data_IF_753056355931
#
_entry.id   IF_753056355931
#
_cell.length_a   1.000
_cell.length_b   1.000
_cell.length_c   1.000
_cell.angle_alpha   90.00
_cell.angle_beta   90.00
_cell.angle_gamma   90.00
#
_symmetry.space_group_name_H-M   'P 1'
#
loop_
_entity.id
_entity.type
_entity.pdbx_description
1 polymer ?
#
# COMPACT_ATOMS: atom_id res chain seq x y z
N UNK A 1 31.64 -8.89 -0.31
CA UNK A 1 32.12 -7.64 0.43
C UNK A 1 31.84 -6.44 -0.82
N UNK A 2 32.62 -6.49 -1.73
CA UNK A 2 32.27 -4.84 -2.52
C UNK A 2 30.91 -4.28 -2.78
N UNK A 3 29.95 -5.38 -3.25
CA UNK A 3 28.55 -5.13 -3.46
C UNK A 3 27.82 -4.67 -1.64
N UNK A 4 28.59 -5.16 -1.03
CA UNK A 4 27.39 -5.29 0.44
C UNK A 4 27.68 -3.91 0.90
N UNK A 5 29.09 -3.29 1.00
CA UNK A 5 29.90 -2.52 1.38
C UNK A 5 29.40 -1.26 0.61
N UNK A 6 29.37 -1.55 -0.74
CA UNK A 6 28.24 -0.50 -1.44
C UNK A 6 26.57 -0.38 -1.27
N UNK A 7 26.03 -1.17 -0.75
CA UNK A 7 24.76 -0.76 -0.64
C UNK A 7 24.62 -0.69 1.10
N UNK A 8 25.32 -0.76 1.76
CA UNK A 8 25.74 -0.17 3.47
C UNK A 8 25.96 1.44 2.93
N UNK A 9 26.74 1.72 2.78
CA UNK A 9 27.31 3.42 2.14
C UNK A 9 26.11 3.61 1.23
N UNK A 10 25.11 3.13 1.00
CA UNK A 10 24.35 3.86 0.23
C UNK A 10 22.92 3.96 1.18
N UNK A 11 22.55 3.26 1.95
CA UNK A 11 21.84 2.84 3.10
C UNK A 11 22.25 4.33 4.25
N UNK A 12 23.37 4.49 4.29
CA UNK A 12 23.90 5.73 5.32
C UNK A 12 23.68 6.84 5.01
N UNK A 13 23.80 6.81 3.68
CA UNK A 13 23.07 8.57 3.02
C UNK A 13 21.68 8.48 3.00
N UNK A 14 21.16 7.78 2.98
CA UNK A 14 19.64 7.25 2.68
C UNK A 14 19.03 7.81 4.37
N UNK A 15 19.83 6.88 5.45
CA UNK A 15 19.55 7.83 6.68
C UNK A 15 19.74 8.71 6.91
N UNK A 16 21.14 9.60 6.63
CA UNK A 16 21.40 10.70 6.85
C UNK A 16 20.61 11.85 6.10
N UNK A 17 19.74 11.70 4.67
CA UNK A 17 18.63 12.51 4.63
C UNK A 17 17.66 12.25 5.38
N UNK A 18 17.02 11.08 5.90
CA UNK A 18 16.10 10.90 6.72
C UNK A 18 15.87 11.82 7.76
N UNK A 19 17.31 11.51 8.51
CA UNK A 19 17.59 12.24 9.92
C UNK A 19 17.81 14.28 9.60
N UNK A 20 17.91 14.30 8.60
CA UNK A 20 17.69 15.67 8.63
C UNK A 20 16.66 16.56 8.54
N UNK A 21 16.08 17.21 9.33
CA UNK A 21 15.09 17.99 9.39
C UNK A 21 14.34 18.81 7.71
N UNK A 22 15.31 19.05 7.24
CA UNK A 22 15.02 19.64 5.54
C UNK A 22 15.27 18.57 4.85
N UNK A 23 15.57 17.63 4.96
CA UNK A 23 15.65 15.69 4.31
C UNK A 23 14.34 15.85 3.19
N UNK A 24 13.72 15.80 2.24
CA UNK A 24 13.25 15.96 1.36
C UNK A 24 12.96 14.47 0.54
N UNK A 25 12.06 13.67 0.73
CA UNK A 25 11.99 12.30 0.02
C UNK A 25 12.28 12.53 -1.23
N UNK A 26 11.24 13.30 -2.00
CA UNK A 26 11.54 13.87 -3.18
C UNK A 26 12.50 14.92 -3.83
N UNK A 27 13.14 14.65 -5.22
CA UNK A 27 14.50 15.32 -4.94
C UNK A 27 15.43 14.91 -4.95
N UNK A 28 16.60 15.06 -5.60
CA UNK A 28 18.17 14.40 -4.88
C UNK A 28 18.44 13.44 -5.38
N UNK A 29 18.20 12.39 -6.40
CA UNK A 29 17.52 11.47 -6.30
C UNK A 29 17.44 10.25 -4.93
N UNK A 30 17.25 10.32 -4.22
CA UNK A 30 17.15 10.10 -3.23
C UNK A 30 15.81 8.45 -3.40
N UNK A 31 14.86 8.72 -4.11
CA UNK A 31 14.11 7.74 -4.31
C UNK A 31 14.69 6.30 -5.55
N UNK A 32 15.91 7.20 -5.95
CA UNK A 32 16.54 5.82 -6.89
C UNK A 32 17.63 5.19 -5.69
N UNK A 33 18.21 5.99 -5.02
CA UNK A 33 18.84 5.12 -3.85
C UNK A 33 18.13 4.35 -3.12
N UNK A 34 16.66 4.31 -2.55
CA UNK A 34 15.89 3.63 -1.51
C UNK A 34 15.31 2.52 -2.99
N UNK A 35 15.08 2.54 -4.00
CA UNK A 35 14.85 1.87 -5.12
C UNK A 35 16.19 0.90 -4.80
N UNK A 36 17.69 0.97 -5.11
CA UNK A 36 18.48 0.51 -5.42
C UNK A 36 18.44 -0.64 -4.21
N UNK A 37 18.49 -0.44 -3.12
CA UNK A 37 18.50 -1.29 -1.71
C UNK A 37 17.10 -1.93 -1.50
N UNK A 38 16.28 -2.00 -2.03
CA UNK A 38 14.68 -2.34 -2.11
C UNK A 38 14.91 -4.01 -2.84
N UNK A 39 15.63 -3.23 -4.52
CA UNK A 39 16.00 -4.04 -5.64
C UNK A 39 17.10 -4.79 -5.21
N UNK A 40 17.43 -4.96 -4.39
CA UNK A 40 18.86 -5.52 -3.76
C UNK A 40 18.38 -6.43 -2.90
N UNK A 41 17.25 -6.70 -2.36
CA UNK A 41 16.83 -7.11 -1.30
C UNK A 41 17.91 -6.82 0.04
N UNK A 42 18.30 -5.78 0.64
CA UNK A 42 19.30 -5.40 1.36
C UNK A 42 18.06 -5.62 2.78
N UNK A 43 18.69 -6.26 3.64
CA UNK A 43 17.52 -6.49 4.59
C UNK A 43 17.83 -5.22 5.92
N UNK A 44 19.42 -4.50 6.10
CA UNK A 44 19.21 -3.45 6.99
C UNK A 44 18.31 -2.53 6.37
N UNK A 45 17.86 -2.15 5.29
CA UNK A 45 17.46 -1.02 4.64
C UNK A 45 15.88 -1.75 4.44
N UNK A 46 15.12 -3.19 4.59
CA UNK A 46 13.79 -3.46 5.45
C UNK A 46 13.59 -2.38 6.54
N UNK A 47 14.53 -3.24 7.30
CA UNK A 47 14.19 -2.95 8.68
C UNK A 47 14.54 -1.22 9.20
N UNK A 48 15.24 -0.32 8.24
CA UNK A 48 14.97 1.21 8.29
C UNK A 48 13.36 1.82 7.76
N UNK A 49 13.18 0.90 6.51
CA UNK A 49 11.85 1.26 6.15
C UNK A 49 10.54 0.78 7.41
N UNK A 50 10.88 -0.12 7.62
CA UNK A 50 9.66 -0.49 8.92
C UNK A 50 9.79 0.57 10.14
N UNK A 51 10.86 1.09 10.51
CA UNK A 51 10.98 2.26 11.11
C UNK A 51 10.36 3.66 10.48
N UNK A 52 10.43 3.90 9.30
CA UNK A 52 9.67 4.90 8.65
C UNK A 52 8.81 4.99 8.47
N UNK A 53 7.67 3.86 8.76
CA UNK A 53 6.44 4.01 9.06
C UNK A 53 5.93 4.99 10.05
N UNK A 54 6.55 5.23 10.95
CA UNK A 54 6.01 6.27 11.92
C UNK A 54 7.11 7.74 11.99
N UNK A 55 7.19 8.11 10.70
CA UNK A 55 7.94 8.93 10.39
C UNK A 55 6.91 9.98 10.97
N UNK A 56 7.33 11.41 11.56
CA UNK A 56 6.24 12.50 11.33
C UNK A 56 5.67 12.95 9.92
N UNK A 57 6.58 12.46 9.05
CA UNK A 57 6.29 13.33 7.64
C UNK A 57 5.82 12.29 6.85
N UNK A 58 4.60 12.75 5.85
CA UNK A 58 3.89 12.00 5.19
C UNK A 58 4.47 10.86 4.32
N UNK A 59 5.79 11.48 3.57
CA UNK A 59 6.22 11.11 2.46
C UNK A 59 7.05 10.49 2.76
N UNK A 60 7.79 10.05 3.82
CA UNK A 60 8.36 9.07 4.03
C UNK A 60 7.65 7.71 4.67
N UNK A 61 6.72 7.57 5.51
CA UNK A 61 5.79 6.97 5.81
C UNK A 61 5.49 6.07 4.14
N UNK A 62 4.08 7.10 3.12
CA UNK A 62 4.07 6.40 2.32
C UNK A 62 4.85 5.83 1.50
N UNK A 63 6.01 6.57 1.41
CA UNK A 63 7.10 5.57 0.21
C UNK A 63 7.56 4.65 0.92
N UNK A 64 7.53 4.13 2.16
CA UNK A 64 8.14 3.36 3.19
C UNK A 64 7.23 2.01 2.77
N UNK A 65 5.57 2.60 2.83
CA UNK A 65 4.86 1.45 2.91
C UNK A 65 4.88 1.02 1.21
N UNK A 66 5.00 1.97 0.30
CA UNK A 66 5.73 1.33 -0.96
C UNK A 66 6.38 0.59 -1.30
N UNK A 67 7.57 0.77 -0.82
CA UNK A 67 9.06 -0.09 -0.63
C UNK A 67 8.76 -0.91 0.13
N UNK A 68 8.37 -1.52 0.75
CA UNK A 68 8.20 -2.67 1.80
C UNK A 68 7.26 -3.66 1.31
N UNK A 69 5.79 -3.07 0.35
CA UNK A 69 5.33 -3.86 0.33
C UNK A 69 5.12 -4.68 -1.02
N UNK A 70 5.76 -3.83 -1.97
CA UNK A 70 6.51 -3.95 -3.40
C UNK A 70 7.14 -4.84 -3.47
N UNK A 71 8.44 -5.09 -2.49
CA UNK A 71 9.62 -5.42 -2.78
C UNK A 71 10.10 -6.84 -1.49
N UNK A 72 9.35 -6.78 -0.31
CA UNK A 72 9.50 -7.99 0.39
C UNK A 72 8.23 -8.66 0.54
N UNK A 73 8.21 -9.81 1.13
CA UNK A 73 7.13 -10.43 1.97
C UNK A 73 7.24 -9.68 3.62
N UNK A 74 5.96 -9.33 4.10
CA UNK A 74 5.84 -8.67 5.04
C UNK A 74 4.91 -9.87 5.95
N UNK A 75 5.64 -9.19 7.23
CA UNK A 75 5.26 -10.29 8.21
C UNK A 75 4.06 -10.04 8.77
N UNK A 76 3.12 -10.51 10.01
CA UNK A 76 1.66 -10.09 10.53
C UNK A 76 2.00 -9.04 10.91
N UNK A 77 2.80 -8.54 11.75
CA UNK A 77 3.66 -7.06 12.84
C UNK A 77 3.36 -6.17 11.62
N UNK A 78 4.07 -6.38 10.46
CA UNK A 78 4.25 -5.00 9.67
C UNK A 78 2.89 -4.67 9.02
N UNK A 79 2.72 -6.16 8.45
CA UNK A 79 0.82 -5.92 8.07
C UNK A 79 -0.20 -4.88 9.17
N UNK A 80 -0.11 -5.23 9.93
CA UNK A 80 -0.62 -4.57 11.23
C UNK A 80 -0.82 -2.84 10.89
N UNK A 81 0.44 -2.97 10.87
CA UNK A 81 1.29 -1.48 11.47
C UNK A 81 0.24 -0.52 10.00
N UNK A 82 0.62 -1.29 9.35
CA UNK A 82 0.06 -1.41 7.79
C UNK A 82 -1.79 -0.82 7.36
N UNK A 83 -2.18 -1.77 8.19
CA UNK A 83 -3.61 -1.41 8.59
C UNK A 83 -4.21 -0.70 9.72
N UNK A 84 -2.68 -0.19 10.84
CA UNK A 84 -3.43 1.09 11.32
C UNK A 84 -3.26 2.50 10.85
N UNK A 85 -1.97 2.61 9.77
CA UNK A 85 -2.13 3.42 8.76
C UNK A 85 -3.10 3.59 7.93
N UNK A 86 -3.52 2.55 7.69
CA UNK A 86 -5.05 3.08 6.40
C UNK A 86 -6.34 3.51 7.32
N UNK A 87 -6.72 3.36 8.42
CA UNK A 87 -7.39 3.39 9.50
C UNK A 87 -7.32 5.29 9.59
N UNK A 88 -5.88 5.42 10.04
CA UNK A 88 -5.75 6.56 11.05
C UNK A 88 -4.73 7.90 10.40
N UNK A 89 -3.37 7.14 9.69
CA UNK A 89 -3.09 8.34 9.15
C UNK A 89 -3.84 9.39 8.25
N UNK A 90 -3.18 10.18 9.04
CA UNK A 90 -3.77 11.95 8.77
C UNK A 90 -3.66 12.13 7.37
N UNK A 91 -2.80 12.08 6.86
CA UNK A 91 -2.17 11.98 5.04
C UNK A 91 -3.16 10.85 4.43
N UNK A 92 -4.00 11.05 3.10
CA UNK A 92 -4.73 10.44 1.76
C UNK A 92 -3.83 9.74 1.36
N UNK A 93 -2.37 10.09 1.10
CA UNK A 93 -1.70 9.52 -0.01
C UNK A 93 -0.66 8.14 0.73
N UNK A 94 -0.85 8.42 2.25
CA UNK A 94 -0.55 7.30 3.47
C UNK A 94 -1.36 5.97 2.69
N UNK A 95 -2.77 6.39 3.33
CA UNK A 95 -3.97 5.28 3.25
C UNK A 95 -4.53 4.81 1.79
N UNK A 96 -4.00 5.86 1.00
CA UNK A 96 -4.12 5.09 -0.49
C UNK A 96 -2.82 4.13 -0.73
N UNK A 97 -1.62 4.31 -0.47
CA UNK A 97 -0.42 3.03 -0.86
C UNK A 97 -0.53 1.94 0.34
N UNK A 98 -1.29 2.78 1.52
CA UNK A 98 -1.66 1.16 2.50
C UNK A 98 -2.96 0.31 2.00
N UNK A 99 -3.84 0.75 1.14
CA UNK A 99 -4.90 -0.32 0.47
C UNK A 99 -4.49 -1.10 -0.16
N UNK A 100 -3.53 0.21 -1.52
CA UNK A 100 -2.45 -0.71 -2.08
C UNK A 100 -1.94 -1.73 -2.32
N UNK A 101 -0.74 -2.03 -1.16
CA UNK A 101 -0.16 -2.90 -0.39
C UNK A 101 -1.57 -4.09 0.09
N UNK A 102 -1.82 -3.67 0.56
CA UNK A 102 -2.59 -4.37 1.47
C UNK A 102 -3.51 -5.10 0.20
N UNK A 103 -3.98 -4.84 -0.52
CA UNK A 103 -4.29 -5.23 -1.60
C UNK A 103 -3.66 -6.69 -2.26
N UNK A 104 -2.16 -6.20 -2.37
CA UNK A 104 -1.45 -7.14 -3.19
C UNK A 104 -0.67 -7.99 -2.16
N UNK A 105 -0.26 -7.90 -1.31
CA UNK A 105 0.35 -8.60 0.29
C UNK A 105 -0.76 -9.22 1.23
N UNK A 106 -2.07 -9.56 1.50
CA UNK A 106 -3.18 -9.99 1.88
C UNK A 106 -3.85 -11.15 0.78
N UNK A 107 -3.95 -12.16 1.72
CA UNK A 107 -5.10 -13.43 0.63
C UNK A 107 -6.49 -12.91 0.98
N UNK A 108 -7.42 -12.16 1.84
CA UNK A 108 -8.37 -11.68 1.64
C UNK A 108 -8.76 -10.44 2.29
N UNK A 109 -9.73 -9.66 1.75
CA UNK A 109 -9.89 -8.50 2.44
C UNK A 109 -10.21 -8.23 4.12
N UNK A 110 -9.53 -7.46 4.56
CA UNK A 110 -9.21 -7.37 5.93
C UNK A 110 -10.10 -6.33 6.59
N UNK A 111 -10.75 -6.41 7.94
CA UNK A 111 -11.35 -4.94 8.24
C UNK A 111 -11.00 -3.67 7.56
N UNK A 112 -9.38 -3.50 7.40
CA UNK A 112 -8.90 -1.86 7.46
C UNK A 112 -9.53 -1.75 6.15
N UNK A 113 -9.21 -2.46 4.85
CA UNK A 113 -9.54 -2.08 3.37
C UNK A 113 -11.69 -2.31 3.53
N UNK A 114 -12.16 -2.54 4.68
CA UNK A 114 -13.62 -2.83 4.54
C UNK A 114 -13.92 -1.13 5.16
N UNK A 115 -13.45 -0.69 6.12
CA UNK A 115 -13.42 0.63 6.66
C UNK A 115 -13.28 1.61 5.85
N UNK A 116 -11.98 1.53 5.06
CA UNK A 116 -11.33 2.47 3.93
C UNK A 116 -12.45 2.43 3.00
N UNK A 117 -13.15 1.52 2.23
CA UNK A 117 -13.92 1.48 1.18
C UNK A 117 -15.36 2.26 1.69
N UNK A 118 -15.82 1.97 2.58
CA UNK A 118 -17.43 2.63 3.60
C UNK A 118 -17.16 4.06 3.77
N UNK A 119 -16.08 4.06 4.66
CA UNK A 119 -15.92 5.08 5.68
C UNK A 119 -15.12 5.88 5.82
N UNK A 120 -14.04 5.67 4.66
CA UNK A 120 -12.59 6.78 4.49
C UNK A 120 -13.16 8.42 3.88
N UNK A 121 -12.96 9.39 4.30
CA UNK A 121 -13.25 11.26 4.13
C UNK A 121 -12.76 11.24 2.39
N UNK A 122 -12.06 10.20 1.97
CA UNK A 122 -11.16 11.02 0.51
C UNK A 122 -11.67 9.95 -0.37
N UNK A 123 -12.11 10.65 -1.03
CA UNK A 123 -12.44 9.35 -2.25
C UNK A 123 -11.65 8.69 -3.21
N UNK A 124 -10.21 8.82 -3.73
CA UNK A 124 -9.63 7.99 -4.00
C UNK A 124 -8.91 7.14 -2.92
N UNK A 125 -8.99 7.05 -1.54
CA UNK A 125 -8.95 6.26 -0.86
C UNK A 125 -9.95 4.88 -1.06
N UNK A 126 -11.60 5.42 -0.85
CA UNK A 126 -12.37 4.28 -1.38
C UNK A 126 -12.25 3.69 -2.45
N UNK A 127 -11.46 4.38 -3.61
CA UNK A 127 -11.31 4.09 -4.68
C UNK A 127 -9.97 2.74 -4.96
N UNK A 128 -8.93 3.17 -4.11
CA UNK A 128 -7.77 2.35 -3.75
C UNK A 128 -8.17 1.26 -3.03
N UNK A 129 -9.13 1.31 -2.06
CA UNK A 129 -9.90 -0.03 -1.34
C UNK A 129 -10.62 -0.55 -2.20
N UNK A 130 -11.65 -0.30 -2.68
CA UNK A 130 -12.58 -0.99 -3.95
C UNK A 130 -11.11 -1.64 -4.82
N UNK A 131 -10.31 -0.84 -5.39
CA UNK A 131 -9.65 -1.58 -6.74
C UNK A 131 -8.95 -2.84 -5.75
N UNK A 132 -8.20 -3.01 -4.63
CA UNK A 132 -7.73 -3.64 -3.38
C UNK A 132 -8.37 -4.83 -3.38
N UNK A 133 -9.62 -4.76 -3.17
CA UNK A 133 -10.91 -5.77 -2.96
C UNK A 133 -10.73 -6.42 -3.67
N UNK A 134 -11.49 -5.71 -5.22
CA UNK A 134 -11.37 -6.50 -6.13
C UNK A 134 -10.25 -7.80 -6.81
N UNK A 135 -8.87 -6.87 -6.82
CA UNK A 135 -7.91 -7.79 -6.59
C UNK A 135 -7.78 -8.77 -5.77
N UNK A 136 -8.22 -8.87 -4.31
CA UNK A 136 -8.00 -9.54 -3.67
C UNK A 136 -9.39 -11.26 -3.82
N UNK A 137 -10.14 -10.45 -4.40
CA UNK A 137 -11.32 -11.43 -4.92
C UNK A 137 -10.81 -11.95 -6.21
N UNK A 138 -9.81 -11.79 -7.21
CA UNK A 138 -9.16 -12.56 -8.22
C UNK A 138 -10.22 -11.85 -9.67
N UNK A 139 -10.32 -10.74 -9.36
CA UNK A 139 -11.82 -10.57 -10.30
C UNK A 139 -10.20 -9.70 -12.03
N UNK A 140 -10.49 -10.28 -13.11
CA UNK A 140 -9.84 -9.99 -14.11
C UNK A 140 -9.59 -8.82 -14.30
N UNK A 141 -8.30 -8.05 -14.65
CA UNK A 141 -8.01 -6.44 -14.61
C UNK A 141 -8.97 -5.64 -15.88
N UNK A 142 -9.65 -6.25 -16.93
CA UNK A 142 -10.37 -5.95 -17.91
C UNK A 142 -11.19 -5.66 -16.98
N UNK A 143 -12.29 -6.51 -16.50
CA UNK A 143 -13.73 -6.12 -15.87
C UNK A 143 -13.37 -5.25 -14.13
N UNK A 144 -11.76 -5.34 -13.61
CA UNK A 144 -11.87 -4.38 -12.69
C UNK A 144 -12.13 -2.96 -12.96
N UNK A 145 -11.34 -2.82 -14.41
CA UNK A 145 -11.16 -1.29 -15.34
C UNK A 145 -12.09 -1.11 -15.38
N UNK A 146 -13.27 -1.43 -16.05
CA UNK A 146 -14.74 -1.51 -16.23
C UNK A 146 -15.71 -0.92 -15.07
N UNK A 147 -15.70 -1.69 -13.68
CA UNK A 147 -15.82 -1.00 -12.35
C UNK A 147 -15.59 0.21 -11.41
N UNK A 148 -13.86 0.42 -11.74
CA UNK A 148 -13.23 1.51 -11.47
C UNK A 148 -13.62 2.44 -11.90
N UNK A 149 -13.77 2.72 -13.46
CA UNK A 149 -14.54 3.70 -14.70
C UNK A 149 -15.93 4.12 -14.11
N UNK A 150 -16.48 3.28 -13.91
CA UNK A 150 -17.93 3.69 -13.49
C UNK A 150 -17.90 4.49 -12.06
N UNK A 151 -17.03 3.74 -11.07
CA UNK A 151 -16.80 4.77 -9.48
C UNK A 151 -17.13 5.80 -9.82
N UNK A 152 -15.70 5.93 -10.82
CA UNK A 152 -14.72 7.54 -10.92
C UNK A 152 -16.36 8.38 -11.95
N UNK A 153 -17.10 7.61 -12.19
CA UNK A 153 -18.66 8.88 -13.26
C UNK A 153 -19.07 8.80 -12.21
N UNK A 154 -19.64 8.27 -11.20
CA UNK A 154 -20.32 8.00 -10.21
C UNK A 154 -21.58 7.16 -10.34
N UNK A 155 -21.22 6.26 -11.75
CA UNK A 155 -22.64 5.02 -11.58
C UNK A 155 -22.48 4.12 -10.74
N UNK A 156 -21.33 4.20 -10.16
CA UNK A 156 -21.74 3.21 -9.28
C UNK A 156 -20.75 3.77 -7.31
N UNK A 157 -21.13 2.95 -6.55
CA UNK A 157 -20.80 3.50 -4.88
C UNK A 157 -20.01 2.36 -4.61
N UNK A 158 -18.65 2.97 -3.78
CA UNK A 158 -17.74 1.84 -3.07
C UNK A 158 -18.52 1.53 -2.12
N UNK A 159 -19.20 0.89 -2.08
CA UNK A 159 -19.13 -0.20 -0.60
C UNK A 159 -19.52 -1.63 -0.97
N UNK A 160 -19.19 -2.36 -0.07
CA UNK A 160 -19.23 -4.04 -0.09
C UNK A 160 -20.41 -4.74 -0.56
N UNK A 161 -21.38 -4.36 -0.34
CA UNK A 161 -22.68 -4.75 -1.22
C UNK A 161 -22.53 -4.61 -2.72
N UNK A 162 -21.79 -3.48 -3.14
CA UNK A 162 -22.03 -3.02 -5.19
C UNK A 162 -20.32 -4.52 -5.44
N UNK A 163 -19.60 -4.25 -4.40
CA UNK A 163 -18.57 -5.26 -4.83
C UNK A 163 -19.05 -6.63 -4.77
N UNK A 164 -19.83 -7.07 -3.89
CA UNK A 164 -20.58 -8.21 -3.71
C UNK A 164 -21.29 -8.56 -5.08
N UNK A 165 -22.50 -7.51 -5.45
CA UNK A 165 -23.33 -7.74 -6.70
C UNK A 165 -22.30 -8.01 -8.37
N UNK A 166 -20.99 -7.06 -7.93
CA UNK A 166 -20.42 -7.41 -9.08
C UNK A 166 -19.73 -8.51 -9.13
N UNK A 167 -18.92 -9.76 -8.03
CA UNK A 167 -18.80 -10.76 -7.96
C UNK A 167 -19.93 -11.70 -8.46
N UNK A 168 -21.04 -11.46 -8.15
CA UNK A 168 -21.89 -12.50 -8.80
C UNK A 168 -22.24 -11.92 -10.24
N UNK A 169 -22.25 -10.66 -10.41
CA UNK A 169 -22.44 -10.68 -11.91
C UNK A 169 -21.78 -11.22 -12.82
N UNK A 170 -20.03 -11.16 -12.62
CA UNK A 170 -19.38 -11.05 -13.21
C UNK A 170 -18.84 -12.81 -12.78
N UNK A 171 -19.65 -14.07 -12.26
CA UNK A 171 -19.47 -15.06 -12.06
C UNK A 171 -17.93 -15.79 -11.02
N UNK A 172 -17.72 -14.56 -10.00
CA UNK A 172 -16.55 -14.57 -9.66
C UNK A 172 -17.04 -15.65 -8.11
N UNK A 173 -16.27 -16.67 -8.07
CA UNK A 173 -16.17 -17.68 -6.79
C UNK A 173 -15.85 -16.72 -5.79
N UNK A 174 -17.04 -16.53 -4.99
CA UNK A 174 -16.70 -15.95 -3.65
C UNK A 174 -16.76 -16.59 -2.02
N UNK A 175 -16.73 -17.72 -1.95
CA UNK A 175 -16.83 -18.73 -1.07
C UNK A 175 -16.34 -18.45 0.19
N UNK A 176 -14.89 -17.44 0.15
CA UNK A 176 -13.92 -17.53 1.23
C UNK A 176 -13.62 -15.66 1.03
N UNK A 177 -13.67 -14.90 0.25
CA UNK A 177 -13.86 -13.63 0.48
C UNK A 177 -14.51 -13.00 1.34
N UNK A 178 -15.82 -13.16 1.82
CA UNK A 178 -16.41 -11.96 3.21
C UNK A 178 -17.06 -12.90 3.88
N UNK A 179 -16.78 -14.50 4.45
CA UNK A 179 -17.35 -15.15 5.08
C UNK A 179 -16.50 -15.59 6.01
N UNK A 180 -15.66 -14.65 6.57
CA UNK A 180 -14.49 -15.29 7.60
C UNK A 180 -14.75 -14.48 8.59
#
# INVERSE_FOLDING_TARGET
MKKELELHNLLEEVVAIANDPGGKFYGAGLWKKCHKLVEAHYLPAKDFFIQELDDPRWNWRRESVSLLGYHYKLDQKVINKIQGLLLHDPDSGVRIACASVLGNQSKLPDIALLEALEHDANALVKESAFTAILDLAGVPFKIREYYLQKLRVGDLSPTVDQIKEILVIENINTNDIFDK
#
